data_IF_481094161603
#
_entry.id   IF_481094161603
#
_cell.length_a   1.000
_cell.length_b   1.000
_cell.length_c   1.000
_cell.angle_alpha   90.00
_cell.angle_beta   90.00
_cell.angle_gamma   90.00
#
_symmetry.space_group_name_H-M   'P 1'
#
loop_
_entity.id
_entity.type
_entity.pdbx_description
1 polymer ?
#
# COMPACT_ATOMS: atom_id res chain seq x y z
N UNK A 1 -42.25 33.17 -18.95
CA UNK A 1 -42.40 31.88 -17.77
C UNK A 1 -42.08 30.40 -18.14
N UNK A 2 -40.85 30.88 -17.74
CA UNK A 2 -40.25 29.47 -17.78
C UNK A 2 -40.81 28.35 -16.99
N UNK A 3 -41.09 27.18 -17.51
CA UNK A 3 -41.63 25.95 -17.08
C UNK A 3 -40.57 25.43 -16.01
N UNK A 4 -40.44 25.26 -14.79
CA UNK A 4 -39.71 24.65 -14.12
C UNK A 4 -40.26 23.23 -14.49
N UNK A 5 -38.96 22.17 -14.80
CA UNK A 5 -39.09 20.68 -15.08
C UNK A 5 -39.66 20.20 -14.12
N UNK A 6 -40.61 19.35 -14.23
CA UNK A 6 -41.12 18.92 -13.06
C UNK A 6 -40.39 17.31 -12.85
N UNK A 7 -39.76 17.71 -11.87
CA UNK A 7 -39.33 16.19 -10.96
C UNK A 7 -40.35 15.32 -11.01
N UNK A 8 -40.38 14.21 -11.49
CA UNK A 8 -41.16 13.28 -11.42
C UNK A 8 -40.53 12.27 -9.98
N UNK A 9 -41.22 12.18 -9.07
CA UNK A 9 -40.47 10.99 -7.74
C UNK A 9 -40.10 10.00 -8.42
N UNK A 10 -38.70 10.16 -8.01
CA UNK A 10 -37.97 8.40 -8.44
C UNK A 10 -38.87 7.62 -7.85
N UNK A 11 -39.10 6.34 -8.10
CA UNK A 11 -39.42 4.85 -7.86
C UNK A 11 -38.86 4.45 -6.34
N UNK A 12 -39.00 3.96 -5.79
CA UNK A 12 -38.35 3.42 -4.29
C UNK A 12 -37.24 2.64 -4.64
N UNK A 13 -37.23 1.72 -5.49
CA UNK A 13 -35.87 1.11 -6.15
C UNK A 13 -34.88 2.05 -6.71
N UNK A 14 -34.94 3.09 -7.67
CA UNK A 14 -34.21 3.96 -8.11
C UNK A 14 -33.35 4.98 -6.65
N UNK A 15 -34.78 4.84 -6.00
CA UNK A 15 -33.97 6.33 -4.44
C UNK A 15 -33.39 5.12 -3.62
N UNK A 16 -33.61 3.84 -3.75
CA UNK A 16 -32.74 2.59 -2.51
C UNK A 16 -31.22 2.36 -3.37
N UNK A 17 -31.25 2.70 -4.41
CA UNK A 17 -30.11 2.13 -5.23
C UNK A 17 -29.01 3.61 -5.35
N UNK A 18 -29.38 4.66 -5.19
CA UNK A 18 -28.89 6.25 -5.01
C UNK A 18 -28.81 6.23 -3.69
N UNK A 19 -29.26 6.23 -2.68
CA UNK A 19 -29.13 6.14 -1.24
C UNK A 19 -27.93 4.95 -0.77
N UNK A 20 -27.58 3.94 -1.60
CA UNK A 20 -26.79 2.75 -1.44
C UNK A 20 -25.36 3.44 -1.14
N UNK A 21 -25.28 4.53 -2.06
CA UNK A 21 -23.72 5.01 -2.18
C UNK A 21 -23.02 5.69 -1.18
N UNK A 22 -24.15 6.08 -0.25
CA UNK A 22 -23.92 6.96 1.28
C UNK A 22 -23.43 6.05 1.92
N UNK A 23 -23.70 5.08 1.84
CA UNK A 23 -22.82 3.58 2.83
C UNK A 23 -21.63 3.32 2.44
N UNK A 24 -20.57 3.90 1.31
CA UNK A 24 -19.53 3.83 1.24
C UNK A 24 -18.79 5.05 1.64
N UNK A 25 -19.50 5.88 2.47
CA UNK A 25 -19.18 7.68 3.35
C UNK A 25 -18.13 6.95 4.48
N UNK A 26 -18.82 6.25 5.12
CA UNK A 26 -18.61 5.43 6.64
C UNK A 26 -17.07 4.96 6.52
N UNK A 27 -16.69 4.17 5.22
CA UNK A 27 -15.63 3.33 4.81
C UNK A 27 -14.26 4.33 4.23
N UNK A 28 -15.06 5.56 4.31
CA UNK A 28 -13.94 6.61 3.31
C UNK A 28 -13.46 7.35 4.88
N UNK A 29 -14.48 7.16 5.90
CA UNK A 29 -13.77 7.79 7.17
C UNK A 29 -12.89 7.24 7.83
N UNK A 30 -13.51 5.69 8.01
CA UNK A 30 -12.67 4.56 8.34
C UNK A 30 -11.37 4.53 7.76
N UNK A 31 -10.61 4.79 6.41
CA UNK A 31 -9.56 4.72 5.71
C UNK A 31 -8.91 5.87 6.15
N UNK A 32 -9.56 7.05 6.24
CA UNK A 32 -8.75 8.20 6.63
C UNK A 32 -8.44 8.15 8.52
N UNK A 33 -8.88 7.38 9.15
CA UNK A 33 -7.96 6.92 10.38
C UNK A 33 -7.23 5.84 10.23
N UNK A 34 -7.39 5.23 9.46
CA UNK A 34 -6.04 4.39 8.97
C UNK A 34 -4.62 5.09 8.81
N UNK A 35 -5.14 6.25 7.53
CA UNK A 35 -4.31 6.98 7.30
C UNK A 35 -3.49 7.82 8.66
N UNK A 36 -4.40 7.97 9.52
CA UNK A 36 -3.54 8.92 11.17
C UNK A 36 -2.67 7.53 11.66
N UNK A 37 -3.08 6.15 11.75
CA UNK A 37 -2.11 4.93 12.00
C UNK A 37 -0.94 5.05 11.28
N UNK A 38 -1.42 4.84 9.97
CA UNK A 38 -0.03 5.12 8.94
C UNK A 38 1.33 6.35 9.65
N UNK A 39 0.77 7.28 9.35
CA UNK A 39 1.36 8.60 10.17
C UNK A 39 2.34 8.21 11.51
N UNK A 40 1.31 7.78 12.75
CA UNK A 40 1.82 7.43 13.75
C UNK A 40 3.10 6.41 14.01
N UNK A 41 2.52 5.33 12.54
CA UNK A 41 3.61 4.02 12.40
C UNK A 41 5.18 5.28 11.96
N UNK A 42 5.16 6.14 11.03
CA UNK A 42 6.03 6.72 10.34
C UNK A 42 7.00 7.38 11.14
N UNK A 43 6.33 8.03 12.73
CA UNK A 43 6.85 8.63 13.15
C UNK A 43 7.68 8.00 14.10
N UNK A 44 6.85 6.96 14.55
CA UNK A 44 7.84 5.76 15.52
C UNK A 44 8.89 5.35 15.32
N UNK A 45 8.93 4.39 13.65
CA UNK A 45 9.80 4.11 12.73
C UNK A 45 11.38 5.08 12.59
N UNK A 46 10.67 6.58 12.38
CA UNK A 46 11.63 7.72 11.87
C UNK A 46 12.46 8.01 13.65
N UNK A 47 11.36 7.83 14.59
CA UNK A 47 12.83 8.54 15.85
C UNK A 47 13.15 6.83 16.22
N UNK A 48 13.19 5.32 16.31
CA UNK A 48 13.91 4.71 16.24
C UNK A 48 15.36 4.47 15.39
N UNK A 49 14.87 5.26 14.08
CA UNK A 49 16.36 5.28 13.65
C UNK A 49 17.12 6.38 13.67
N UNK A 50 16.64 7.82 14.35
CA UNK A 50 16.96 8.71 14.71
C UNK A 50 17.88 8.28 15.88
N UNK A 51 17.20 7.61 16.83
CA UNK A 51 17.45 7.08 18.37
C UNK A 51 18.70 6.43 18.20
N UNK A 52 19.00 5.16 17.50
CA UNK A 52 19.72 4.03 17.27
C UNK A 52 20.35 4.29 16.03
N UNK A 53 20.55 5.25 15.49
CA UNK A 53 21.29 5.32 14.50
C UNK A 53 23.27 5.41 14.70
N UNK A 54 23.30 5.14 16.06
CA UNK A 54 25.12 4.81 16.56
C UNK A 54 25.31 3.58 16.56
N UNK A 55 24.49 2.93 16.82
CA UNK A 55 24.46 0.90 17.21
C UNK A 55 23.82 0.35 15.49
N UNK A 56 23.07 1.10 15.17
CA UNK A 56 22.01 0.11 13.81
C UNK A 56 23.49 0.07 12.92
N UNK A 57 23.70 -1.07 12.43
CA UNK A 57 24.31 -1.25 11.12
C UNK A 57 24.00 -0.87 9.63
N UNK A 58 24.92 -0.71 9.01
CA UNK A 58 24.78 -0.34 7.53
C UNK A 58 23.42 -1.06 6.74
N UNK A 59 23.24 -2.21 6.84
CA UNK A 59 21.87 -2.93 6.57
C UNK A 59 20.89 -2.77 7.40
N UNK A 60 20.48 -2.63 8.66
CA UNK A 60 19.55 -2.12 9.07
C UNK A 60 19.16 -1.08 9.05
N UNK A 61 19.40 -0.22 9.01
CA UNK A 61 19.63 1.25 8.39
C UNK A 61 18.61 0.97 7.05
N UNK A 62 19.37 0.37 6.18
CA UNK A 62 18.68 0.26 5.07
C UNK A 62 17.52 -0.25 4.78
N UNK A 63 17.06 -1.13 5.95
CA UNK A 63 16.19 -1.90 6.25
C UNK A 63 15.02 -1.08 6.45
N UNK A 64 15.45 -0.19 7.51
CA UNK A 64 14.39 0.73 8.15
C UNK A 64 14.15 1.57 7.27
N UNK A 65 14.85 2.54 6.36
CA UNK A 65 14.38 3.30 5.57
C UNK A 65 13.59 2.79 4.57
N UNK A 66 13.92 1.09 3.58
CA UNK A 66 12.79 0.74 3.33
C UNK A 66 11.88 0.65 3.76
N UNK A 67 11.40 0.70 5.19
CA UNK A 67 10.30 0.18 5.45
C UNK A 67 9.75 1.50 5.53
N UNK A 68 9.93 2.80 5.76
CA UNK A 68 9.81 4.00 5.96
C UNK A 68 9.14 4.82 4.47
N UNK A 69 9.93 3.93 3.88
CA UNK A 69 9.31 4.39 2.22
C UNK A 69 7.78 3.45 1.68
N UNK A 70 7.87 2.37 2.13
CA UNK A 70 6.67 1.08 2.27
C UNK A 70 5.71 2.62 2.62
N UNK A 71 5.74 2.88 4.02
CA UNK A 71 4.85 3.50 4.79
C UNK A 71 4.12 4.55 3.67
N UNK A 72 5.35 5.45 3.20
CA UNK A 72 4.85 6.81 2.40
C UNK A 72 3.60 6.12 0.93
N UNK A 73 4.51 5.01 0.68
CA UNK A 73 4.05 4.67 -0.67
C UNK A 73 2.30 3.85 -0.54
N UNK A 74 2.21 3.38 0.57
CA UNK A 74 0.92 2.59 1.04
C UNK A 74 -0.15 4.13 1.47
N UNK A 75 0.44 5.46 2.14
CA UNK A 75 -0.19 6.50 2.81
C UNK A 75 -0.26 7.36 1.21
N UNK A 76 -0.01 7.31 0.24
CA UNK A 76 0.08 7.80 -0.97
C UNK A 76 -1.13 6.92 -1.57
N UNK A 77 -1.23 5.58 -1.89
CA UNK A 77 -2.51 4.64 -2.20
C UNK A 77 -3.46 4.85 -1.76
N UNK A 78 -3.48 4.83 -0.47
CA UNK A 78 -4.72 5.66 0.56
C UNK A 78 -5.26 6.31 0.57
N UNK A 79 -4.89 7.21 0.03
CA UNK A 79 -4.77 8.85 -0.17
C UNK A 79 -5.73 9.27 -1.74
N UNK A 80 -5.01 8.65 -2.66
CA UNK A 80 -5.52 7.93 -4.06
C UNK A 80 -6.68 7.32 -3.76
N UNK A 81 -7.15 6.48 -3.23
CA UNK A 81 -8.28 5.82 -3.11
C UNK A 81 -9.17 6.54 -2.34
N UNK A 82 -8.87 7.40 -1.26
CA UNK A 82 -10.27 7.82 -0.77
C UNK A 82 -10.50 9.31 -1.51
N UNK A 83 -9.76 10.12 -1.94
CA UNK A 83 -9.98 11.08 -2.99
C UNK A 83 -10.97 10.56 -4.04
N UNK A 84 -9.76 9.76 -4.90
CA UNK A 84 -10.43 9.33 -6.09
C UNK A 84 -11.53 8.52 -5.90
N UNK A 85 -11.62 7.71 -4.89
CA UNK A 85 -13.14 6.93 -4.74
C UNK A 85 -14.22 7.93 -4.40
N UNK A 86 -13.93 9.08 -3.74
CA UNK A 86 -15.24 9.39 -3.01
C UNK A 86 -15.45 10.58 -4.10
N UNK A 87 -14.75 10.91 -4.85
CA UNK A 87 -15.09 11.91 -6.32
C UNK A 87 -15.79 10.72 -7.44
N UNK A 88 -15.79 9.75 -7.68
CA UNK A 88 -16.02 8.96 -8.80
C UNK A 88 -17.12 8.28 -8.24
N UNK A 89 -17.29 7.95 -6.92
CA UNK A 89 -18.46 7.00 -6.78
C UNK A 89 -19.00 7.53 -5.21
N UNK A 90 -19.11 8.40 -4.87
CA UNK A 90 -20.36 9.49 -3.83
C UNK A 90 -20.37 10.73 -4.43
N UNK A 91 -19.59 11.92 -4.77
CA UNK A 91 -20.03 13.28 -5.15
C UNK A 91 -18.87 14.09 -5.94
N UNK A 92 -19.30 14.46 -7.33
CA UNK A 92 -18.21 15.86 -7.47
C UNK A 92 -17.85 16.55 -6.47
N UNK A 93 -16.56 16.76 -5.68
CA UNK A 93 -16.02 17.92 -5.17
C UNK A 93 -15.93 19.11 -6.12
N UNK A 94 -16.52 20.26 -6.10
CA UNK A 94 -16.47 20.68 -6.79
C UNK A 94 -15.03 21.76 -6.42
N UNK A 95 -14.29 20.96 -6.48
CA UNK A 95 -12.70 21.98 -6.22
C UNK A 95 -12.04 22.28 -7.26
N UNK A 96 -12.95 22.71 -8.83
CA UNK A 96 -12.17 23.07 -9.80
C UNK A 96 -11.40 24.84 -9.59
N UNK A 97 -11.88 25.30 -8.47
CA UNK A 97 -10.50 26.63 -8.23
C UNK A 97 -10.36 26.39 -6.69
N UNK A 98 -10.41 25.44 -6.45
CA UNK A 98 -9.09 25.46 -4.95
C UNK A 98 -8.25 25.25 -4.84
N UNK A 99 -6.95 26.30 -4.65
CA UNK A 99 -5.53 26.30 -4.59
C UNK A 99 -4.62 25.06 -4.61
N UNK A 100 -5.24 24.19 -3.55
CA UNK A 100 -4.95 22.70 -3.21
C UNK A 100 -5.44 21.91 -3.91
N UNK A 101 -5.82 21.75 -5.41
CA UNK A 101 -6.33 20.90 -5.83
C UNK A 101 -5.19 20.32 -6.30
N UNK A 102 -5.15 18.97 -5.87
CA UNK A 102 -3.82 18.09 -7.08
C UNK A 102 -4.16 18.26 -8.40
N UNK A 103 -3.69 18.52 -9.25
CA UNK A 103 -3.48 18.69 -10.62
C UNK A 103 -3.84 17.03 -11.31
N UNK A 104 -3.83 16.19 -10.54
CA UNK A 104 -4.15 14.32 -11.56
C UNK A 104 -5.89 14.37 -10.87
N UNK A 105 -6.25 15.08 -10.04
CA UNK A 105 -7.68 15.36 -9.60
C UNK A 105 -8.63 16.02 -10.65
N UNK A 106 -8.42 16.65 -11.54
CA UNK A 106 -8.92 17.25 -12.68
C UNK A 106 -9.61 16.62 -13.85
N UNK A 107 -8.76 15.60 -13.77
CA UNK A 107 -8.73 14.53 -14.67
C UNK A 107 -9.30 13.14 -14.17
N UNK A 108 -10.02 12.85 -13.10
CA UNK A 108 -9.93 12.19 -12.40
C UNK A 108 -11.46 11.14 -13.45
N UNK A 109 -10.67 10.39 -14.66
CA UNK A 109 -12.26 8.98 -14.91
C UNK A 109 -11.57 7.99 -14.41
N UNK A 110 -12.93 7.20 -14.24
CA UNK A 110 -12.42 5.60 -13.35
C UNK A 110 -11.36 4.61 -13.85
N UNK A 111 -11.36 4.82 -15.68
CA UNK A 111 -9.94 4.48 -15.92
C UNK A 111 -8.78 4.83 -15.40
N UNK A 112 -8.52 6.13 -15.45
CA UNK A 112 -7.23 6.46 -14.66
C UNK A 112 -6.63 5.96 -13.53
N UNK A 113 -7.69 6.48 -12.64
CA UNK A 113 -7.54 5.53 -11.15
C UNK A 113 -7.16 4.44 -10.95
N UNK A 114 -7.56 3.44 -11.85
CA UNK A 114 -7.35 2.23 -11.90
C UNK A 114 -5.95 2.05 -12.43
N UNK A 115 -5.48 2.44 -13.46
CA UNK A 115 -3.83 2.46 -13.78
C UNK A 115 -3.26 2.99 -12.77
N UNK A 116 -3.12 4.18 -12.25
CA UNK A 116 -2.89 4.74 -11.13
C UNK A 116 -2.37 3.83 -9.93
N UNK A 117 -3.93 3.24 -9.57
CA UNK A 117 -3.47 2.44 -8.25
C UNK A 117 -2.77 1.00 -8.72
N UNK A 118 -2.98 0.71 -9.93
CA UNK A 118 -2.22 -0.63 -10.17
C UNK A 118 -0.57 -0.30 -10.34
N UNK A 119 -0.52 1.26 -10.80
CA UNK A 119 1.03 1.46 -10.60
C UNK A 119 1.58 1.45 -9.50
N UNK A 120 0.61 1.87 -8.17
CA UNK A 120 1.06 1.94 -6.40
C UNK A 120 1.42 0.52 -6.38
N UNK A 121 0.49 -0.40 -6.21
CA UNK A 121 0.32 -2.07 -5.82
C UNK A 121 2.30 -2.32 -6.41
N UNK A 122 1.94 -2.33 -8.02
CA UNK A 122 3.50 -2.68 -8.00
C UNK A 122 5.03 -2.01 -7.26
N UNK A 123 4.76 -0.99 -7.23
CA UNK A 123 5.63 0.16 -6.44
C UNK A 123 5.63 -0.78 -5.17
N UNK A 124 5.06 -0.44 -4.40
CA UNK A 124 4.84 -1.28 -3.00
C UNK A 124 5.51 -3.10 -3.16
N UNK A 125 4.52 -3.71 -4.29
CA UNK A 125 5.54 -4.58 -4.35
C UNK A 125 7.09 -4.90 -4.26
N UNK A 126 7.37 -3.68 -5.49
CA UNK A 126 8.58 -4.09 -5.68
C UNK A 126 9.63 -3.85 -4.68
N UNK A 127 9.35 -2.77 -3.48
CA UNK A 127 9.95 -2.20 -2.50
C UNK A 127 9.58 -3.72 -1.31
N UNK A 128 8.72 -4.24 -1.78
CA UNK A 128 8.45 -5.43 -0.41
C UNK A 128 9.61 -6.32 -0.96
N UNK A 129 10.02 -6.96 -2.24
CA UNK A 129 10.24 -7.84 -3.01
C UNK A 129 11.95 -7.53 -2.63
N UNK A 130 12.55 -6.03 -2.84
CA UNK A 130 13.78 -5.67 -2.34
C UNK A 130 14.04 -5.97 -1.04
N UNK A 131 13.56 -5.99 0.19
CA UNK A 131 13.23 -5.83 1.35
C UNK A 131 13.43 -7.42 1.87
N UNK A 132 13.27 -8.09 1.01
CA UNK A 132 13.01 -9.65 1.10
C UNK A 132 14.36 -10.40 0.54
N UNK A 133 14.74 -9.60 -0.56
CA UNK A 133 16.14 -9.84 -1.17
C UNK A 133 17.53 -9.76 -0.13
N UNK A 134 17.26 -8.08 0.38
CA UNK A 134 18.35 -8.05 0.87
C UNK A 134 18.42 -8.97 2.34
N UNK A 135 16.90 -9.25 3.35
CA UNK A 135 16.81 -10.12 3.93
C UNK A 135 17.59 -11.60 4.23
N UNK A 136 17.12 -11.93 2.71
CA UNK A 136 17.66 -13.03 2.41
C UNK A 136 18.90 -13.31 2.29
N UNK A 137 19.71 -12.41 1.69
CA UNK A 137 21.17 -12.29 1.35
C UNK A 137 22.06 -12.26 2.50
N UNK A 138 21.29 -11.32 3.76
CA UNK A 138 22.06 -11.45 4.79
C UNK A 138 21.87 -12.50 5.51
N UNK A 139 21.79 -13.44 5.33
CA UNK A 139 20.86 -14.22 6.01
C UNK A 139 21.78 -15.94 6.11
N UNK A 140 22.22 -16.04 4.46
CA UNK A 140 22.55 -17.02 3.94
C UNK A 140 23.45 -17.83 5.11
N UNK A 141 22.83 -19.50 4.93
CA UNK A 141 23.71 -20.20 5.90
C UNK A 141 22.89 -20.27 6.92
N UNK A 142 21.51 -19.84 7.35
CA UNK A 142 21.30 -19.81 8.97
C UNK A 142 20.48 -20.73 8.55
N UNK A 143 19.58 -21.82 9.94
CA UNK A 143 18.68 -22.33 9.72
C UNK A 143 17.03 -21.66 9.37
N UNK A 144 15.93 -22.03 9.18
CA UNK A 144 14.49 -21.76 8.76
C UNK A 144 14.31 -21.85 10.25
N UNK A 145 13.23 -21.05 10.43
CA UNK A 145 12.77 -20.36 12.07
C UNK A 145 12.00 -21.63 11.89
N UNK A 146 11.71 -22.01 12.91
CA UNK A 146 10.42 -23.48 13.44
C UNK A 146 11.08 -24.63 12.99
N UNK A 147 12.30 -24.77 12.84
CA UNK A 147 12.81 -26.00 12.96
C UNK A 147 13.91 -26.26 13.75
N UNK A 148 13.97 -28.08 14.22
CA UNK A 148 14.64 -28.05 15.06
C UNK A 148 16.33 -27.88 15.06
N UNK A 149 16.94 -27.61 13.81
CA UNK A 149 18.14 -27.04 13.46
C UNK A 149 18.43 -25.71 14.29
N UNK A 150 17.05 -24.78 14.07
CA UNK A 150 16.81 -23.59 14.57
C UNK A 150 17.22 -23.63 16.22
N UNK A 151 16.36 -24.44 16.48
CA UNK A 151 16.10 -24.38 18.36
C UNK A 151 18.01 -24.80 18.18
N UNK A 152 18.32 -25.67 18.10
CA UNK A 152 19.46 -25.58 18.02
C UNK A 152 20.38 -24.62 18.36
N UNK A 153 20.60 -23.66 16.97
CA UNK A 153 21.47 -22.74 16.82
C UNK A 153 21.09 -21.29 18.18
N UNK A 154 19.73 -21.35 18.09
CA UNK A 154 19.38 -20.21 18.70
C UNK A 154 19.86 -20.40 20.41
N UNK A 155 19.85 -21.68 21.01
CA UNK A 155 20.75 -22.57 21.97
C UNK A 155 22.13 -22.37 22.10
N UNK A 156 22.58 -22.68 21.22
CA UNK A 156 24.31 -22.31 21.03
C UNK A 156 24.69 -21.00 21.05
N UNK A 157 23.69 -20.13 20.11
CA UNK A 157 24.15 -18.49 20.58
C UNK A 157 23.89 -17.84 21.83
N UNK A 158 22.66 -18.61 22.48
CA UNK A 158 22.86 -17.93 23.83
C UNK A 158 23.88 -18.45 24.35
N UNK A 159 23.91 -19.20 24.56
CA UNK A 159 25.41 -20.05 25.24
C UNK A 159 26.77 -19.00 24.72
N UNK A 160 27.32 -18.76 23.75
CA UNK A 160 27.98 -18.10 23.41
C UNK A 160 27.43 -16.35 23.99
N UNK A 161 26.99 -16.16 24.24
CA UNK A 161 26.55 -14.71 25.06
C UNK A 161 25.81 -13.95 23.76
N UNK A 162 25.72 -14.20 22.77
CA UNK A 162 24.70 -13.59 21.56
C UNK A 162 23.71 -13.46 21.66
N UNK A 163 22.87 -12.32 21.97
CA UNK A 163 21.09 -11.88 21.64
C UNK A 163 20.49 -11.88 20.24
N UNK A 164 20.89 -12.31 19.20
CA UNK A 164 20.67 -12.27 17.95
C UNK A 164 19.96 -13.12 17.21
N UNK A 165 19.43 -12.63 16.14
CA UNK A 165 18.36 -13.67 15.50
C UNK A 165 19.36 -15.00 14.89
N UNK A 166 18.64 -15.61 15.62
CA UNK A 166 19.73 -17.36 15.11
C UNK A 166 18.84 -18.05 13.96
N UNK A 167 17.69 -17.76 13.44
CA UNK A 167 16.93 -18.61 12.28
C UNK A 167 16.69 -17.43 11.19
N UNK A 168 16.57 -17.89 9.51
CA UNK A 168 15.52 -17.28 8.79
C UNK A 168 14.79 -17.34 8.59
N UNK A 169 13.62 -16.70 8.43
CA UNK A 169 11.95 -15.77 7.98
C UNK A 169 11.78 -16.55 6.91
N UNK A 170 13.01 -16.22 5.97
CA UNK A 170 12.76 -15.91 4.42
C UNK A 170 13.38 -17.31 3.60
N UNK A 171 12.50 -18.13 2.88
CA UNK A 171 12.42 -19.35 2.47
C UNK A 171 13.11 -19.29 0.56
N UNK A 172 14.09 -19.62 0.08
CA UNK A 172 13.96 -19.49 -1.26
C UNK A 172 13.04 -19.82 -2.05
N UNK A 173 11.88 -20.62 -1.84
CA UNK A 173 10.63 -20.92 -2.47
C UNK A 173 9.56 -20.03 -1.89
N UNK A 174 9.94 -18.96 -0.87
CA UNK A 174 9.15 -17.93 -0.69
C UNK A 174 9.78 -16.83 -1.49
N UNK A 175 10.44 -16.49 -1.87
CA UNK A 175 11.46 -15.16 -2.68
C UNK A 175 10.76 -15.92 -3.85
N UNK A 176 10.95 -16.99 -4.86
CA UNK A 176 10.32 -17.76 -6.07
C UNK A 176 8.75 -17.12 -5.85
N UNK A 177 8.15 -17.35 -5.15
CA UNK A 177 6.70 -17.26 -4.88
C UNK A 177 6.10 -15.78 -5.41
N UNK A 178 7.04 -15.02 -4.49
CA UNK A 178 7.06 -13.45 -4.57
C UNK A 178 7.31 -12.72 -5.70
N UNK A 179 8.37 -13.35 -6.22
CA UNK A 179 8.77 -12.87 -7.66
C UNK A 179 7.98 -12.97 -8.90
N UNK A 180 7.06 -14.12 -8.87
CA UNK A 180 6.39 -15.21 -9.68
C UNK A 180 5.08 -14.04 -9.69
N UNK A 181 4.54 -13.72 -8.15
CA UNK A 181 3.33 -12.75 -8.08
C UNK A 181 3.67 -11.53 -8.42
N UNK A 182 4.96 -11.05 -8.63
CA UNK A 182 5.28 -9.33 -8.39
C UNK A 182 5.05 -9.13 -10.27
N UNK A 183 6.08 -10.38 -10.95
CA UNK A 183 5.46 -10.61 -12.40
C UNK A 183 4.11 -10.54 -12.68
N UNK A 184 3.74 -11.23 -12.29
CA UNK A 184 1.94 -11.53 -12.78
C UNK A 184 1.24 -9.82 -12.09
N UNK A 185 1.67 -9.42 -11.14
CA UNK A 185 1.05 -7.83 -10.82
C UNK A 185 1.39 -6.80 -12.19
N UNK A 186 3.15 -6.80 -12.71
CA UNK A 186 3.59 -6.48 -14.01
C UNK A 186 2.49 -6.75 -15.38
N UNK A 187 2.27 -7.83 -15.30
CA UNK A 187 1.67 -7.83 -16.54
C UNK A 187 0.10 -8.11 -16.79
N UNK A 188 -0.44 -7.65 -15.41
CA UNK A 188 -2.14 -7.35 -15.28
C UNK A 188 -2.27 -5.76 -15.86
N UNK A 189 -1.07 -5.23 -14.84
CA UNK A 189 -0.82 -3.38 -14.91
C UNK A 189 -0.93 -3.01 -16.49
N UNK A 190 0.33 -3.60 -17.21
CA UNK A 190 0.31 -3.64 -18.44
C UNK A 190 -1.15 -3.97 -19.15
N UNK A 191 -1.63 -5.17 -19.15
CA UNK A 191 -2.81 -5.13 -19.87
C UNK A 191 -4.04 -4.64 -19.39
N UNK A 192 -3.96 -3.67 -18.26
CA UNK A 192 -5.18 -2.55 -17.53
C UNK A 192 -4.60 -0.93 -18.86
N UNK A 193 -3.58 -1.09 -18.64
CA UNK A 193 -2.85 0.06 -19.26
C UNK A 193 -3.27 0.15 -21.07
N UNK A 194 -3.03 -1.12 -21.34
CA UNK A 194 -3.34 -1.63 -22.94
C UNK A 194 -4.98 -1.41 -23.46
N UNK A 195 -5.91 -1.96 -22.52
CA UNK A 195 -7.69 -1.95 -22.66
C UNK A 195 -7.57 -0.74 -22.25
N UNK A 196 -7.11 0.15 -21.47
CA UNK A 196 -7.75 1.35 -21.29
C UNK A 196 -7.44 1.98 -22.83
N UNK A 197 -6.02 1.77 -23.69
CA UNK A 197 -5.27 2.61 -25.00
C UNK A 197 -6.44 2.44 -26.08
N UNK A 198 -6.52 1.45 -25.88
CA UNK A 198 -8.06 0.70 -27.06
C UNK A 198 -9.07 1.02 -26.84
N UNK A 199 -9.78 1.12 -25.43
CA UNK A 199 -10.98 2.02 -25.57
C UNK A 199 -11.25 3.11 -25.31
N UNK A 200 -10.07 4.09 -25.14
CA UNK A 200 -10.01 5.44 -25.14
C UNK A 200 -9.95 5.94 -26.71
#
# INVERSE_FOLDING_TARGET
RMATPDKKPLGPLPSLIFSSRWLQLPLYLGLIVAQGVYVFLFLKELSHLVTDIRILDEQEVMLLVLGLIDVVMISNLLMMVIVGGYETFVSRMRLDRHPDQPEWLSHVNASVLKVKLAMAIIGISSIHLLKTFIEAGSLDGMPLCGTPAAFVSARDALAAGYAGVSCNKVTATGVMWQTIIHTIFILSAIGIAWTDKVMS
#
